data_IF_584486309546
#
_entry.id   IF_584486309546
#
_cell.length_a   1.000
_cell.length_b   1.000
_cell.length_c   1.000
_cell.angle_alpha   90.00
_cell.angle_beta   90.00
_cell.angle_gamma   90.00
#
_symmetry.space_group_name_H-M   'P 1'
#
loop_
_entity.id
_entity.type
_entity.pdbx_description
1 polymer ?
#
# COMPACT_ATOMS: atom_id res chain seq x y z
N UNK A 1 -20.99 -3.73 -0.70
CA UNK A 1 -21.05 -4.73 -0.13
C UNK A 1 -19.78 -5.05 0.74
N UNK A 2 -20.17 -5.62 2.12
CA UNK A 2 -19.23 -5.95 3.13
C UNK A 2 -18.66 -7.40 3.10
N UNK A 3 -17.17 -7.33 2.80
CA UNK A 3 -16.45 -8.26 2.66
C UNK A 3 -15.63 -8.55 3.87
N UNK A 4 -15.53 -9.58 4.44
CA UNK A 4 -14.74 -10.25 5.86
C UNK A 4 -13.33 -10.74 4.92
N UNK A 5 -12.27 -9.42 5.59
CA UNK A 5 -10.75 -9.82 5.01
C UNK A 5 -10.02 -10.48 6.33
N UNK A 6 -8.06 -10.78 6.09
CA UNK A 6 -7.65 -10.61 6.90
C UNK A 6 -7.13 -9.53 7.02
N UNK A 7 -6.58 -8.93 8.01
CA UNK A 7 -5.42 -7.61 7.43
C UNK A 7 -3.94 -8.14 8.30
N UNK A 8 -3.57 -7.30 7.40
CA UNK A 8 -2.21 -7.10 7.67
C UNK A 8 -1.61 -5.69 7.93
N UNK A 9 -1.50 -5.79 9.55
CA UNK A 9 -1.31 -4.37 9.70
C UNK A 9 0.45 -3.80 9.92
N UNK A 10 0.73 -2.56 9.09
CA UNK A 10 2.21 -2.34 8.27
C UNK A 10 2.60 -0.92 9.23
N UNK A 11 3.64 -0.05 9.21
CA UNK A 11 4.08 1.15 10.31
C UNK A 11 4.70 1.87 8.21
N UNK A 12 3.80 0.84 7.07
CA UNK A 12 3.97 1.72 6.28
C UNK A 12 2.58 1.36 5.98
N UNK A 13 2.47 2.46 4.09
CA UNK A 13 1.23 2.54 3.30
C UNK A 13 1.33 1.75 2.20
N UNK A 14 0.26 1.25 1.60
CA UNK A 14 0.59 0.77 0.29
C UNK A 14 -0.57 1.16 -0.52
N UNK A 15 0.39 1.95 -1.78
CA UNK A 15 -0.53 2.34 -2.51
C UNK A 15 -1.11 1.25 -3.88
N UNK A 16 -2.45 1.47 -3.99
CA UNK A 16 -2.78 0.89 -5.34
C UNK A 16 -1.42 0.58 -6.62
N UNK A 17 -1.46 -0.77 -7.07
CA UNK A 17 -0.59 -0.91 -8.25
C UNK A 17 1.06 -0.91 -8.08
N UNK A 18 0.88 -0.43 -6.68
CA UNK A 18 2.46 -0.70 -6.29
C UNK A 18 3.17 -2.06 -5.32
N UNK A 19 4.33 -1.94 -5.48
CA UNK A 19 4.67 -3.47 -4.17
C UNK A 19 5.79 -3.02 -3.32
N UNK A 20 5.63 -3.99 -2.65
CA UNK A 20 6.82 -3.85 -1.55
C UNK A 20 6.40 -4.90 -0.74
N UNK A 21 8.11 -5.47 -1.04
CA UNK A 21 8.81 -6.71 -0.46
C UNK A 21 8.41 -6.71 1.60
N UNK A 22 8.31 -8.18 1.67
CA UNK A 22 7.63 -8.28 3.32
C UNK A 22 8.19 -9.56 3.58
N UNK A 23 8.94 -9.77 4.97
CA UNK A 23 9.79 -10.70 5.50
C UNK A 23 8.47 -11.19 6.59
N UNK A 24 8.13 -12.49 6.49
CA UNK A 24 7.52 -12.93 7.12
C UNK A 24 8.13 -14.08 8.11
N UNK A 25 7.40 -13.84 9.70
CA UNK A 25 8.10 -14.86 10.49
C UNK A 25 7.51 -15.34 11.83
N UNK A 26 6.31 -14.07 12.17
CA UNK A 26 4.92 -14.82 12.47
C UNK A 26 4.35 -15.96 12.25
N UNK A 27 3.94 -17.16 13.13
CA UNK A 27 3.16 -18.01 12.30
C UNK A 27 1.99 -17.90 11.89
N UNK A 28 1.07 -16.92 12.75
CA UNK A 28 -0.31 -16.38 11.72
C UNK A 28 -0.40 -15.81 10.42
N UNK A 29 1.07 -14.82 10.52
CA UNK A 29 1.29 -14.79 9.04
C UNK A 29 1.87 -15.50 7.89
N UNK A 30 2.46 -17.04 8.49
CA UNK A 30 3.14 -18.01 7.51
C UNK A 30 1.39 -18.46 7.81
N UNK A 31 0.49 -18.67 8.24
CA UNK A 31 -0.05 -19.37 8.10
C UNK A 31 -1.59 -18.64 7.09
N UNK A 32 -1.39 -17.45 6.83
CA UNK A 32 -1.94 -16.74 6.26
C UNK A 32 -1.68 -16.24 4.81
N UNK A 33 0.08 -16.66 4.77
CA UNK A 33 0.57 -16.35 3.04
C UNK A 33 0.14 -17.56 2.28
N UNK A 34 -0.05 -18.90 2.87
CA UNK A 34 -0.09 -20.16 3.08
C UNK A 34 -1.49 -20.56 2.29
N UNK A 35 -2.58 -19.67 2.92
CA UNK A 35 -3.89 -19.92 2.63
C UNK A 35 -3.84 -18.75 1.29
N UNK A 36 -4.28 -18.07 1.43
CA UNK A 36 -4.04 -16.57 0.63
C UNK A 36 -3.34 -17.33 -1.19
N UNK A 37 -1.77 -17.83 -1.39
CA UNK A 37 -1.39 -18.83 -2.36
C UNK A 37 -2.25 -19.87 -2.51
N UNK A 38 -2.53 -20.91 -1.45
CA UNK A 38 -3.54 -21.76 -1.99
C UNK A 38 -4.78 -21.68 -2.36
N UNK A 39 -5.48 -20.33 -1.98
CA UNK A 39 -7.20 -20.00 -2.26
C UNK A 39 -7.02 -19.21 -3.41
N UNK A 40 -5.92 -18.52 -3.77
CA UNK A 40 -5.40 -17.41 -4.78
C UNK A 40 -6.60 -16.58 -3.86
N UNK A 41 -6.60 -15.83 -3.04
CA UNK A 41 -6.54 -14.74 -2.48
C UNK A 41 -5.81 -13.94 -1.76
N UNK A 42 -6.44 -12.24 -1.46
CA UNK A 42 -5.40 -11.80 -0.67
C UNK A 42 -6.05 -11.10 0.57
N UNK A 43 -5.12 -10.40 0.99
CA UNK A 43 -5.44 -9.18 2.51
C UNK A 43 -5.54 -8.10 2.37
N UNK A 44 -6.33 -7.17 3.45
CA UNK A 44 -6.17 -5.95 3.26
C UNK A 44 -4.82 -5.43 4.25
N UNK A 45 -4.11 -4.54 3.73
CA UNK A 45 -2.78 -3.70 4.03
C UNK A 45 -3.48 -2.77 4.89
N UNK A 46 -3.24 -2.69 6.53
CA UNK A 46 -3.31 -1.29 6.90
C UNK A 46 -2.50 -0.25 7.35
N UNK A 47 -2.46 0.46 7.85
CA UNK A 47 -1.19 1.50 8.29
C UNK A 47 -1.80 1.32 10.05
N UNK A 48 -0.77 1.26 10.71
CA UNK A 48 -0.67 0.90 12.46
C UNK A 48 -0.51 2.76 12.70
N UNK A 49 -1.75 2.57 13.23
CA UNK A 49 -1.63 3.99 14.07
C UNK A 49 -0.78 4.16 15.20
N UNK A 50 0.09 5.39 15.29
CA UNK A 50 0.89 5.07 16.38
C UNK A 50 0.50 5.27 17.55
N UNK A 51 1.14 4.81 18.80
CA UNK A 51 0.41 5.42 19.73
C UNK A 51 -0.31 4.22 20.42
N UNK A 52 -1.07 3.60 19.83
CA UNK A 52 -1.52 2.18 20.46
C UNK A 52 -0.67 0.71 20.59
N UNK A 53 0.54 1.19 21.21
CA UNK A 53 0.75 0.03 22.26
C UNK A 53 0.01 0.39 23.10
N UNK A 54 -1.25 -0.07 23.34
CA UNK A 54 -1.95 -0.54 24.50
C UNK A 54 -1.05 -1.10 25.58
N UNK A 55 -0.85 -0.98 26.33
CA UNK A 55 -0.29 -1.86 27.60
C UNK A 55 -1.32 -2.65 27.48
N UNK A 56 -0.91 -4.37 27.41
CA UNK A 56 -0.72 -5.36 28.41
C UNK A 56 -2.33 -6.02 28.16
N UNK A 57 -3.18 -6.43 27.55
CA UNK A 57 -3.92 -7.68 27.43
C UNK A 57 -4.34 -8.38 26.34
N UNK A 58 -4.29 -9.70 26.18
CA UNK A 58 -4.56 -10.98 25.54
C UNK A 58 -5.11 -10.75 24.73
N UNK A 59 -6.54 -9.19 24.34
CA UNK A 59 -7.85 -9.22 23.40
C UNK A 59 -7.57 -7.88 22.98
N UNK A 60 -6.62 -6.90 23.01
CA UNK A 60 -6.37 -5.69 21.92
C UNK A 60 -5.96 -5.91 20.49
N UNK A 61 -7.32 -5.06 20.01
CA UNK A 61 -7.26 -5.17 18.77
C UNK A 61 -6.38 -3.87 18.70
N UNK A 62 -5.18 -4.04 17.02
CA UNK A 62 -4.04 -2.90 17.13
C UNK A 62 -5.37 -1.58 16.33
N UNK A 63 -4.79 -0.34 16.90
CA UNK A 63 -5.26 0.95 16.51
C UNK A 63 -4.77 1.10 14.92
N UNK A 64 -5.55 0.80 14.12
CA UNK A 64 -5.38 0.44 12.38
C UNK A 64 -6.44 1.66 11.98
N UNK A 65 -5.24 2.04 10.87
CA UNK A 65 -6.12 3.56 9.69
C UNK A 65 -7.66 2.69 9.50
N UNK A 66 -8.70 3.67 8.99
CA UNK A 66 -10.13 3.87 8.48
C UNK A 66 -10.29 3.06 7.25
N UNK A 67 -8.98 3.42 6.55
CA UNK A 67 -8.90 2.89 4.91
C UNK A 67 -7.42 2.20 5.07
N UNK A 68 -7.89 1.12 4.03
CA UNK A 68 -6.30 0.27 3.36
C UNK A 68 -6.57 0.39 1.87
N UNK A 69 -5.38 -0.83 1.61
CA UNK A 69 -5.40 -1.27 0.26
C UNK A 69 -5.24 -2.84 0.18
N UNK A 70 -6.62 -3.53 0.00
CA UNK A 70 -6.58 -4.69 -0.26
C UNK A 70 -5.27 -5.33 -1.48
N UNK A 71 -4.44 -6.36 -0.89
CA UNK A 71 -3.03 -6.33 -1.61
C UNK A 71 -3.52 -8.19 -1.91
N UNK A 72 -2.45 -8.46 -3.15
CA UNK A 72 -2.33 -9.97 -3.39
C UNK A 72 -0.59 -10.44 -3.23
N UNK A 73 -0.40 -11.60 -3.30
CA UNK A 73 0.86 -11.84 -3.12
C UNK A 73 1.24 -11.86 -4.54
N UNK A 74 2.33 -11.68 -5.22
CA UNK A 74 2.85 -11.95 -6.49
C UNK A 74 4.33 -12.42 -6.73
N UNK A 75 4.90 -12.53 -5.81
CA UNK A 75 6.26 -13.28 -5.72
C UNK A 75 6.22 -13.59 -4.39
N UNK A 76 7.48 -14.62 -4.23
CA UNK A 76 8.03 -15.51 -3.29
C UNK A 76 8.97 -16.11 -3.45
N UNK A 77 10.00 -15.66 -2.30
CA UNK A 77 11.30 -16.50 -2.31
C UNK A 77 11.52 -16.95 -0.51
N UNK A 78 12.60 -17.88 -0.42
CA UNK A 78 13.22 -17.97 0.93
C UNK A 78 14.58 -17.30 0.69
N UNK A 79 14.77 -16.06 1.68
CA UNK A 79 15.53 -15.93 2.24
C UNK A 79 16.89 -16.12 2.75
N UNK A 80 17.89 -15.63 2.59
CA UNK A 80 18.98 -16.01 3.10
C UNK A 80 19.51 -16.45 4.45
N UNK A 81 18.76 -15.32 5.33
CA UNK A 81 17.84 -15.94 6.81
C UNK A 81 17.12 -17.36 6.96
N UNK A 82 16.70 -17.65 5.57
CA UNK A 82 16.03 -18.65 6.01
C UNK A 82 14.33 -18.67 6.29
N UNK A 83 14.35 -17.12 6.57
CA UNK A 83 12.87 -16.34 6.36
C UNK A 83 11.64 -16.51 5.07
N UNK A 84 10.88 -16.20 5.08
CA UNK A 84 10.02 -16.51 3.72
C UNK A 84 9.86 -14.68 3.42
N UNK A 85 10.11 -14.71 2.19
CA UNK A 85 10.05 -13.29 1.45
C UNK A 85 8.91 -13.66 0.57
N UNK A 86 7.92 -12.56 0.55
CA UNK A 86 7.14 -11.93 -0.56
C UNK A 86 7.42 -11.14 -0.54
N UNK A 87 6.54 -11.11 -2.05
CA UNK A 87 6.24 -9.45 -2.68
C UNK A 87 4.61 -9.35 -2.77
N UNK A 88 4.25 -8.32 -1.62
CA UNK A 88 2.61 -8.11 -2.29
C UNK A 88 2.63 -6.87 -3.21
N UNK A 89 1.32 -6.99 -4.00
CA UNK A 89 1.17 -6.29 -4.52
C UNK A 89 -0.49 -5.28 -4.32
N UNK A 90 -0.24 -4.00 -3.95
CA UNK A 90 -1.55 -3.42 -4.00
C UNK A 90 -2.82 -3.36 -5.58
N UNK A 91 -3.82 -3.52 -5.07
CA UNK A 91 -5.25 -3.51 -6.02
C UNK A 91 -6.32 -2.09 -5.60
N UNK A 92 -7.19 -2.65 -4.53
CA UNK A 92 -8.28 -1.44 -4.73
C UNK A 92 -7.96 -1.18 -3.05
N UNK A 93 -8.58 0.27 -2.81
CA UNK A 93 -8.96 1.08 -1.67
C UNK A 93 -9.95 -0.38 -0.84
N UNK A 94 -9.97 0.01 0.77
CA UNK A 94 -11.14 -0.29 1.05
C UNK A 94 -11.25 0.76 2.11
N UNK A 95 -12.45 0.57 2.73
CA UNK A 95 -12.70 0.92 3.96
C UNK A 95 -13.14 0.09 5.43
N UNK A 96 -12.49 0.09 6.36
CA UNK A 96 -12.68 -0.76 7.59
C UNK A 96 -13.86 -0.48 8.38
N UNK A 97 -15.11 -1.45 8.27
CA UNK A 97 -16.24 -1.10 9.17
C UNK A 97 -16.02 -1.34 10.47
N UNK A 98 -15.46 -2.35 10.49
CA UNK A 98 -14.94 -3.61 12.42
C UNK A 98 -13.92 -4.23 11.94
N UNK A 99 -13.02 -4.12 13.26
CA UNK A 99 -12.03 -5.29 13.26
C UNK A 99 -12.09 -5.76 14.83
N UNK A 100 -11.10 -7.30 14.47
CA UNK A 100 -11.28 -7.83 15.89
C UNK A 100 -10.07 -8.78 15.53
N UNK A 101 -9.64 -9.82 16.37
CA UNK A 101 -9.02 -10.52 16.50
C UNK A 101 -8.85 -12.03 16.32
N UNK A 102 -8.90 -12.45 15.66
CA UNK A 102 -9.07 -14.12 15.95
C UNK A 102 -7.78 -14.64 16.88
N UNK A 103 -8.39 -16.80 17.32
CA UNK A 103 -7.79 -16.48 18.25
C UNK A 103 -6.70 -17.39 17.95
N UNK A 104 -5.83 -17.36 17.15
CA UNK A 104 -4.59 -17.59 16.72
C UNK A 104 -3.72 -16.49 16.40
N UNK A 105 -4.77 -14.97 16.84
CA UNK A 105 -3.62 -13.87 17.12
C UNK A 105 -4.39 -13.12 15.81
N UNK A 106 -4.25 -13.85 14.45
CA UNK A 106 -4.59 -13.38 13.53
C UNK A 106 -5.68 -11.92 13.15
N UNK A 107 -5.30 -10.56 13.19
CA UNK A 107 -6.39 -9.50 12.76
C UNK A 107 -7.31 -9.81 11.59
N UNK A 108 -8.64 -9.47 11.72
CA UNK A 108 -9.85 -9.63 10.87
C UNK A 108 -10.29 -8.28 10.83
N UNK A 109 -11.31 -8.32 9.66
CA UNK A 109 -12.12 -6.67 9.58
C UNK A 109 -13.10 -7.06 8.29
N UNK A 110 -14.52 -6.85 8.54
CA UNK A 110 -15.44 -6.63 7.78
C UNK A 110 -15.27 -4.85 6.92
N UNK A 111 -14.74 -5.04 5.89
CA UNK A 111 -14.35 -4.32 5.13
C UNK A 111 -15.67 -3.68 3.59
N UNK A 112 -15.57 -2.79 3.40
CA UNK A 112 -16.17 -1.66 2.02
C UNK A 112 -15.06 -1.79 0.88
N UNK A 113 -14.98 -2.92 -0.16
CA UNK A 113 -14.16 -2.87 -0.93
C UNK A 113 -14.75 -1.89 -1.88
N UNK A 114 -13.72 -0.72 -1.87
CA UNK A 114 -14.20 0.67 -3.57
C UNK A 114 -13.58 0.21 -4.97
N UNK A 115 -14.63 0.71 -5.99
CA UNK A 115 -13.96 -0.03 -6.88
C UNK A 115 -12.60 0.09 -7.46
N UNK A 116 -11.94 -0.61 -8.43
CA UNK A 116 -10.65 -0.11 -9.12
C UNK A 116 -10.71 0.93 -9.28
N UNK A 117 -9.74 1.69 -9.74
CA UNK A 117 -9.84 3.09 -9.98
C UNK A 117 -9.50 2.71 -11.87
N UNK A 118 -10.69 3.37 -12.56
CA UNK A 118 -10.46 3.04 -13.71
C UNK A 118 -9.19 4.11 -14.63
N UNK A 119 -8.60 3.06 -15.31
CA UNK A 119 -7.17 3.79 -16.40
C UNK A 119 -7.82 5.68 -16.43
N UNK A 120 -6.85 6.26 -16.43
CA UNK A 120 -7.03 7.76 -16.80
C UNK A 120 -6.06 8.29 -17.23
N UNK A 121 -5.85 9.15 -18.85
CA UNK A 121 -5.23 9.18 -19.17
C UNK A 121 -3.90 10.44 -18.38
N UNK A 122 -2.74 10.55 -18.43
CA UNK A 122 -2.00 11.11 -17.50
C UNK A 122 -2.29 13.17 -17.83
N UNK A 123 -2.49 14.21 -17.61
CA UNK A 123 -2.94 14.95 -17.92
C UNK A 123 -1.63 15.72 -18.43
N UNK A 124 -0.88 16.49 -19.57
CA UNK A 124 -0.17 17.00 -20.36
C UNK A 124 0.74 17.60 -19.44
N UNK A 125 -0.19 18.89 -18.40
CA UNK A 125 0.52 19.71 -17.22
C UNK A 125 1.65 18.81 -16.15
N UNK A 126 1.04 17.84 -15.74
CA UNK A 126 1.64 16.86 -14.58
C UNK A 126 2.61 15.91 -15.63
N UNK A 127 2.97 16.04 -16.70
CA UNK A 127 3.91 15.75 -17.84
C UNK A 127 5.66 15.13 -16.98
N UNK A 128 5.41 16.43 -16.40
CA UNK A 128 7.28 16.07 -15.17
C UNK A 128 7.04 14.80 -14.53
N UNK A 129 5.87 14.53 -13.70
CA UNK A 129 5.57 13.50 -12.38
C UNK A 129 5.63 11.44 -13.38
N UNK A 130 5.68 11.87 -14.28
CA UNK A 130 5.88 10.82 -15.14
C UNK A 130 7.40 10.70 -15.52
N UNK A 131 8.43 11.93 -15.74
CA UNK A 131 9.32 11.94 -15.79
C UNK A 131 10.44 11.80 -14.56
N UNK A 132 10.09 11.97 -13.61
CA UNK A 132 10.56 11.73 -12.02
C UNK A 132 10.14 10.10 -12.27
N UNK A 133 9.27 9.39 -11.90
CA UNK A 133 8.85 8.44 -12.14
C UNK A 133 9.60 7.46 -12.99
N UNK A 134 9.84 7.63 -14.39
CA UNK A 134 10.75 6.95 -15.13
C UNK A 134 12.47 6.90 -14.32
N UNK A 135 13.05 7.84 -13.50
CA UNK A 135 13.96 7.94 -13.29
C UNK A 135 14.10 7.27 -11.97
N UNK A 136 13.10 6.93 -11.14
CA UNK A 136 13.12 6.30 -10.19
C UNK A 136 13.29 4.45 -10.34
N UNK A 137 12.42 4.05 -11.25
CA UNK A 137 12.62 2.83 -11.54
C UNK A 137 13.49 2.37 -12.38
N UNK A 138 14.26 3.07 -12.79
CA UNK A 138 15.87 2.53 -13.38
C UNK A 138 16.55 2.05 -11.89
N UNK A 139 16.38 3.18 -10.58
CA UNK A 139 17.36 2.67 -9.54
C UNK A 139 17.08 0.97 -9.25
N UNK A 140 18.27 0.70 -8.79
CA UNK A 140 18.79 -0.96 -8.70
C UNK A 140 17.85 -1.66 -7.89
N UNK A 141 17.21 -0.75 -6.89
CA UNK A 141 16.14 -1.45 -5.40
C UNK A 141 14.97 -1.33 -6.20
N UNK A 142 14.70 -0.58 -6.94
CA UNK A 142 13.29 -0.60 -7.33
C UNK A 142 12.65 -1.21 -8.37
N UNK A 143 13.62 -1.62 -9.26
CA UNK A 143 13.87 -2.25 -10.59
C UNK A 143 13.63 -3.94 -10.14
N UNK A 144 14.50 -4.27 -9.01
CA UNK A 144 13.79 -5.51 -8.20
C UNK A 144 12.53 -6.26 -7.98
N UNK A 145 11.53 -4.82 -7.70
CA UNK A 145 10.46 -4.32 -7.65
C UNK A 145 9.79 -5.17 -8.96
N UNK A 146 10.14 -4.86 -9.68
CA UNK A 146 9.08 -5.45 -10.87
C UNK A 146 8.06 -4.80 -11.30
N UNK A 147 7.91 -3.48 -11.13
CA UNK A 147 6.95 -3.02 -10.79
C UNK A 147 5.79 -3.02 -12.47
N UNK A 148 4.78 -2.89 -12.05
CA UNK A 148 3.52 -2.70 -13.15
C UNK A 148 3.37 -1.32 -13.73
N UNK A 149 4.49 -0.64 -14.61
CA UNK A 149 4.62 0.72 -14.95
C UNK A 149 3.37 1.03 -16.21
N UNK A 150 3.21 1.76 -16.04
CA UNK A 150 2.41 2.64 -16.85
C UNK A 150 2.82 4.16 -16.74
N UNK A 151 3.26 5.07 -17.56
CA UNK A 151 3.24 6.18 -17.46
C UNK A 151 2.45 7.12 -18.18
N UNK A 152 1.34 6.44 -18.32
CA UNK A 152 0.52 7.20 -19.44
C UNK A 152 -0.72 7.19 -18.30
N UNK A 153 -0.46 6.12 -17.64
CA UNK A 153 -2.27 6.23 -16.82
C UNK A 153 -1.51 7.28 -15.49
N UNK A 154 -2.46 8.30 -15.55
CA UNK A 154 -2.46 9.18 -14.27
C UNK A 154 -2.65 8.32 -12.68
N UNK A 155 -3.25 7.53 -12.69
CA UNK A 155 -2.98 6.66 -11.51
C UNK A 155 -1.96 5.89 -11.23
N UNK A 156 -1.82 5.32 -12.23
CA UNK A 156 -0.51 4.47 -12.14
C UNK A 156 0.91 5.73 -11.67
N UNK A 157 1.38 6.49 -12.60
CA UNK A 157 2.20 8.02 -12.35
C UNK A 157 1.61 7.89 -10.39
N UNK A 158 0.59 8.26 -10.18
CA UNK A 158 0.30 8.96 -8.97
C UNK A 158 0.85 7.88 -7.55
N UNK A 159 -0.02 6.90 -7.79
CA UNK A 159 0.27 5.99 -6.99
C UNK A 159 2.12 5.31 -6.90
N UNK A 160 2.65 4.98 -8.11
CA UNK A 160 3.56 4.78 -8.00
C UNK A 160 4.97 6.07 -6.95
N UNK A 161 4.56 7.07 -7.58
CA UNK A 161 5.24 7.82 -6.72
C UNK A 161 4.84 8.14 -5.21
N UNK A 162 3.58 7.99 -5.13
CA UNK A 162 3.32 8.33 -3.65
C UNK A 162 4.13 6.99 -2.95
N UNK A 163 3.95 5.85 -3.50
CA UNK A 163 4.97 4.75 -2.88
C UNK A 163 5.95 4.78 -2.76
N UNK A 164 7.20 5.33 -3.86
CA UNK A 164 8.19 5.31 -3.93
C UNK A 164 8.99 6.57 -3.67
N UNK A 165 8.08 8.12 -3.30
CA UNK A 165 9.04 9.09 -3.27
C UNK A 165 9.05 8.73 -1.26
N UNK A 166 10.19 9.40 -0.62
CA UNK A 166 10.49 9.44 0.76
C UNK A 166 9.51 10.58 1.41
N UNK A 167 8.40 10.13 1.24
CA UNK A 167 7.02 10.80 2.18
C UNK A 167 6.95 10.20 3.57
N UNK A 168 6.46 10.72 4.22
CA UNK A 168 5.94 10.52 5.49
C UNK A 168 4.67 9.62 5.70
N UNK A 169 4.89 8.40 6.54
CA UNK A 169 3.20 7.88 6.54
C UNK A 169 1.88 8.56 6.10
N UNK A 170 2.18 9.60 6.83
CA UNK A 170 1.14 10.08 7.28
C UNK A 170 0.21 11.13 5.93
N UNK A 171 1.32 11.73 4.86
CA UNK A 171 1.38 12.15 3.79
C UNK A 171 0.70 10.99 2.77
N UNK A 172 1.82 10.17 3.09
CA UNK A 172 1.12 8.90 2.12
C UNK A 172 0.26 8.24 2.09
N UNK A 173 -0.57 8.43 3.05
CA UNK A 173 -1.72 7.99 3.83
C UNK A 173 -3.03 8.85 3.55
N UNK A 174 -2.52 9.99 3.54
CA UNK A 174 -3.64 11.46 2.93
C UNK A 174 -3.54 11.03 1.42
N UNK A 175 -2.46 11.10 0.51
CA UNK A 175 -3.00 10.66 -1.03
C UNK A 175 -2.83 9.47 -1.27
N UNK A 176 -3.40 8.26 0.01
CA UNK A 176 -4.11 6.96 -0.64
C UNK A 176 -5.38 7.40 -0.55
N UNK A 177 -6.03 8.28 0.45
CA UNK A 177 -7.62 8.88 0.55
C UNK A 177 -7.43 10.11 -1.11
N UNK A 178 -6.91 10.59 -1.56
CA UNK A 178 -7.61 11.26 -2.48
C UNK A 178 -8.41 10.52 -3.50
N UNK A 179 -9.78 11.56 -3.52
CA UNK A 179 -11.34 11.17 -3.95
C UNK A 179 -10.89 11.49 -5.63
N UNK A 180 -10.02 11.74 -6.18
CA UNK A 180 -10.04 12.19 -7.62
C UNK A 180 -8.28 11.93 -8.24
N UNK A 181 -8.06 11.37 -9.16
CA UNK A 181 -7.10 12.08 -10.04
C UNK A 181 -6.25 13.25 -10.29
N UNK A 182 -7.22 14.41 -10.17
CA UNK A 182 -6.83 15.78 -10.16
C UNK A 182 -6.01 16.11 -9.01
N UNK A 183 -6.84 15.62 -7.61
CA UNK A 183 -6.13 15.99 -6.32
C UNK A 183 -4.71 14.94 -6.43
N UNK A 184 -4.81 13.79 -6.53
CA UNK A 184 -3.76 13.18 -5.72
C UNK A 184 -2.62 13.68 -7.05
N UNK A 185 -2.78 13.54 -8.35
CA UNK A 185 -1.70 14.73 -8.93
C UNK A 185 -1.63 16.15 -8.62
N UNK A 186 -2.27 17.21 -7.98
CA UNK A 186 -1.46 18.35 -7.59
C UNK A 186 -0.96 18.14 -6.42
N UNK A 187 -0.81 17.16 -5.62
CA UNK A 187 -0.59 16.87 -4.38
C UNK A 187 0.86 16.76 -4.19
N UNK A 188 0.91 15.67 -5.53
CA UNK A 188 2.57 15.13 -5.79
C UNK A 188 3.11 16.24 -6.43
N UNK A 189 3.01 16.88 -7.46
CA UNK A 189 2.93 18.28 -7.70
C UNK A 189 3.98 19.42 -7.11
N UNK A 190 2.95 19.51 -5.98
CA UNK A 190 3.11 20.51 -4.81
C UNK A 190 4.17 20.03 -4.44
N UNK A 191 4.42 18.58 -3.32
CA UNK A 191 5.74 18.11 -2.57
C UNK A 191 6.47 17.92 -3.62
N UNK A 192 6.52 17.87 -4.73
CA UNK A 192 7.70 17.41 -5.17
C UNK A 192 8.88 18.69 -5.84
N UNK A 193 7.94 19.73 -6.10
CA UNK A 193 7.79 21.36 -6.04
C UNK A 193 8.85 22.08 -4.69
N UNK A 194 8.47 20.98 -3.67
CA UNK A 194 8.65 21.28 -2.41
C UNK A 194 10.28 20.73 -2.06
N UNK A 195 10.39 19.89 -2.30
CA UNK A 195 11.43 18.45 -2.38
C UNK A 195 12.31 19.15 -3.22
N UNK A 196 12.29 19.67 -4.60
CA UNK A 196 13.04 20.58 -5.35
C UNK A 196 13.96 22.59 -5.07
N UNK A 197 13.22 22.09 -3.54
CA UNK A 197 12.96 23.91 -3.42
C UNK A 197 12.98 25.29 -4.09
N UNK A 198 11.71 24.35 -5.06
CA UNK A 198 11.28 25.98 -6.24
C UNK A 198 10.08 26.55 -5.51
N UNK A 199 10.14 27.42 -5.35
CA UNK A 199 8.91 28.20 -4.24
C UNK A 199 7.62 27.96 -5.22
N UNK A 200 6.44 28.05 -4.27
CA UNK A 200 5.30 28.11 -4.75
C UNK A 200 4.86 29.58 -6.08
N UNK A 201 4.38 29.50 -7.20
CA UNK A 201 4.31 30.53 -8.19
C UNK A 201 3.01 30.93 -7.33
#
# INVERSE_FOLDING_TARGET
>A
MLTEIALFPLSSVLMPQARIPLQIFEQRYLDLVARCMRDNEGFGVVLLKQGSEVSGGSLDVPNVSEMGTYALIVDWDQLPNGLLGITIEGRQRFAVESVWREADGLIKAKVSLQPPQESAPLPEQYASLADVLRGLIRHPQVSRLNLPVSLEDGWAVGYQLGQLLPLSESIKYALLGADSLQQLLEELDTLLREMSGEAPT
#
